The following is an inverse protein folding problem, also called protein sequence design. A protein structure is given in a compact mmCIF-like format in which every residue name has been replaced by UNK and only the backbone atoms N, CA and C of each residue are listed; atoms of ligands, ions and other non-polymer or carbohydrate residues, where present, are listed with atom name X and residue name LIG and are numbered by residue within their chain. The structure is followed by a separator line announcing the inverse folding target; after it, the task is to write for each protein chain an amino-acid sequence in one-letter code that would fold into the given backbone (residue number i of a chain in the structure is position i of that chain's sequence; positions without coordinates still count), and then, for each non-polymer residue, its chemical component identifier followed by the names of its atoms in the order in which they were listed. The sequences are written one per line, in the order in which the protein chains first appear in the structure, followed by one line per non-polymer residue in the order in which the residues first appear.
data_IF_107224796108
#
_entry.id   IF_107224796108
#
_cell.length_a   1.000
_cell.length_b   1.000
_cell.length_c   1.000
_cell.angle_alpha   90.00
_cell.angle_beta   90.00
_cell.angle_gamma   90.00
#
_symmetry.space_group_name_H-M   'P 1'
#
loop_
_entity.id
_entity.type
_entity.pdbx_description
1 polymer ?
#
# COMPACT_ATOMS: atom_id res chain seq x y z
N UNK A 1 -1.28 3.94 2.14
CA UNK A 1 -1.79 5.05 2.93
C UNK A 1 -3.43 4.57 2.48
N UNK A 2 -4.48 4.82 3.53
CA UNK A 2 -5.90 4.17 3.22
C UNK A 2 -6.79 5.47 4.56
N UNK A 3 -8.09 5.61 4.01
CA UNK A 3 -8.86 6.51 4.38
C UNK A 3 -10.08 5.33 5.06
N UNK A 4 -9.99 4.94 6.59
CA UNK A 4 -10.55 4.20 7.46
C UNK A 4 -11.62 5.21 8.63
N UNK A 5 -12.54 4.78 8.55
CA UNK A 5 -13.98 5.51 9.47
C UNK A 5 -13.25 7.55 9.58
N UNK A 6 -13.29 7.54 8.22
CA UNK A 6 -13.04 9.25 8.26
C UNK A 6 -11.30 9.45 8.80
N UNK A 7 -10.60 8.38 9.30
CA UNK A 7 -8.71 8.61 9.38
C UNK A 7 -7.76 8.26 8.76
N UNK A 8 -7.04 8.93 8.22
CA UNK A 8 -5.90 9.02 7.39
C UNK A 8 -4.92 7.98 8.07
N UNK A 9 -5.31 6.92 7.52
CA UNK A 9 -3.92 5.63 7.75
C UNK A 9 -2.69 5.47 6.99
N UNK A 10 -1.49 5.13 7.24
CA UNK A 10 0.07 5.35 6.84
C UNK A 10 0.59 4.08 7.63
N UNK A 11 1.04 3.30 6.25
CA UNK A 11 1.93 2.22 7.03
C UNK A 11 2.69 1.69 5.79
N UNK A 12 3.56 0.47 6.20
CA UNK A 12 4.81 0.22 5.52
C UNK A 12 4.54 -1.40 5.33
N UNK A 13 4.22 -2.18 4.79
CA UNK A 13 4.60 -3.34 4.67
C UNK A 13 6.05 -4.35 4.49
N UNK A 14 6.48 -4.88 5.31
CA UNK A 14 8.12 -4.70 5.43
C UNK A 14 8.03 -6.54 4.26
N UNK A 15 7.13 -6.72 4.04
CA UNK A 15 7.22 -7.94 3.02
C UNK A 15 6.16 -8.46 1.84
N UNK A 16 5.71 -8.46 1.03
CA UNK A 16 4.97 -9.02 -0.11
C UNK A 16 5.68 -10.45 -0.78
N UNK A 17 5.17 -11.69 -0.43
CA UNK A 17 5.43 -12.57 -1.15
C UNK A 17 4.59 -13.61 -2.06
N UNK A 18 4.43 -13.43 -3.61
CA UNK A 18 3.69 -14.21 -4.39
C UNK A 18 3.37 -15.61 -3.65
N UNK A 19 2.34 -16.07 -3.25
CA UNK A 19 2.44 -17.56 -3.02
C UNK A 19 0.88 -18.23 -4.03
N UNK A 20 1.28 -19.06 -4.66
CA UNK A 20 0.22 -19.81 -5.13
C UNK A 20 -0.19 -21.06 -4.20
N UNK A 21 -1.02 -20.25 -3.60
CA UNK A 21 -1.80 -21.01 -3.16
C UNK A 21 -3.55 -21.79 -3.49
N UNK A 22 -3.54 -22.88 -3.95
CA UNK A 22 -4.46 -23.53 -4.55
C UNK A 22 -4.62 -23.23 -5.72
N UNK A 23 -3.85 -23.24 -7.11
CA UNK A 23 -3.78 -22.77 -7.77
C UNK A 23 -4.08 -21.21 -7.84
N UNK A 24 -3.99 -20.29 -7.28
CA UNK A 24 -4.19 -19.12 -7.06
C UNK A 24 -3.23 -18.40 -6.57
N UNK A 25 -2.29 -17.18 -7.57
CA UNK A 25 -1.33 -16.47 -7.16
C UNK A 25 -1.91 -15.15 -6.33
N UNK A 26 -2.05 -15.09 -4.74
CA UNK A 26 -2.19 -14.15 -3.89
C UNK A 26 -0.79 -13.59 -3.03
N UNK A 27 -0.93 -12.46 -2.56
CA UNK A 27 -0.33 -11.78 -2.09
C UNK A 27 -0.30 -11.99 -0.58
N UNK A 28 1.09 -12.71 0.17
CA UNK A 28 1.21 -13.15 1.54
C UNK A 28 1.50 -11.61 2.10
N UNK A 29 1.04 -10.87 3.47
CA UNK A 29 1.74 -9.96 3.77
C UNK A 29 2.56 -10.55 5.10
N UNK A 30 3.68 -10.30 4.59
CA UNK A 30 4.60 -10.98 5.72
C UNK A 30 4.85 -9.54 7.03
N UNK A 31 5.46 -9.90 8.19
CA UNK A 31 5.61 -8.83 8.86
C UNK A 31 7.30 -9.41 9.41
N UNK A 32 8.21 -8.50 9.66
CA UNK A 32 9.73 -8.93 10.15
C UNK A 32 9.57 -8.29 11.63
N UNK A 33 9.83 -8.91 12.61
CA UNK A 33 10.34 -8.15 13.71
C UNK A 33 11.91 -8.92 14.26
N UNK A 34 12.66 -7.46 14.20
CA UNK A 34 13.93 -7.61 14.58
C UNK A 34 14.09 -8.11 16.24
N UNK A 35 14.69 -9.19 16.82
CA UNK A 35 14.93 -9.31 18.42
C UNK A 35 16.02 -8.84 19.20
N UNK A 36 16.17 -8.32 20.31
CA UNK A 36 17.56 -7.83 20.95
C UNK A 36 18.69 -9.50 21.40
N UNK A 37 16.88 -10.66 21.77
CA UNK A 37 17.18 -12.03 22.27
C UNK A 37 16.55 -12.73 21.35
N UNK A 38 17.40 -14.03 21.24
CA UNK A 38 16.95 -14.74 20.67
C UNK A 38 15.55 -15.82 21.17
N UNK A 39 15.15 -15.23 21.78
CA UNK A 39 13.33 -15.96 22.32
C UNK A 39 12.18 -15.23 21.49
N UNK A 40 11.44 -16.14 21.63
CA UNK A 40 10.11 -16.49 20.42
C UNK A 40 9.16 -15.06 21.72
N UNK A 41 8.70 -14.26 20.47
CA UNK A 41 7.51 -13.43 21.03
C UNK A 41 6.64 -13.52 22.01
N UNK A 42 6.49 -13.20 23.04
CA UNK A 42 5.41 -13.14 23.95
C UNK A 42 3.46 -13.30 23.24
N UNK A 43 2.42 -13.12 24.02
CA UNK A 43 1.47 -12.96 23.71
C UNK A 43 1.00 -11.93 23.24
N UNK A 44 1.50 -10.80 23.92
CA UNK A 44 1.08 -9.51 24.06
C UNK A 44 1.60 -8.93 22.28
N UNK A 45 3.03 -9.04 22.41
CA UNK A 45 3.75 -8.91 21.33
C UNK A 45 3.49 -9.74 19.95
N UNK A 46 2.35 -10.87 20.03
CA UNK A 46 2.21 -11.48 18.84
C UNK A 46 0.88 -11.09 18.34
N UNK A 47 0.18 -10.52 19.56
CA UNK A 47 -1.45 -9.59 19.41
C UNK A 47 -1.37 -8.30 18.11
N UNK A 48 -0.32 -7.85 18.98
CA UNK A 48 0.37 -6.24 18.24
C UNK A 48 0.72 -6.55 17.09
N UNK A 49 1.27 -7.60 16.27
CA UNK A 49 1.93 -7.72 15.23
C UNK A 49 0.53 -8.37 14.52
N UNK A 50 -0.12 -9.52 14.76
CA UNK A 50 -1.33 -9.76 14.33
C UNK A 50 -2.37 -8.33 13.56
N UNK A 51 -2.45 -7.66 15.09
CA UNK A 51 -2.61 -6.12 14.27
C UNK A 51 -2.45 -5.21 13.22
N UNK A 52 -1.33 -5.02 13.41
CA UNK A 52 -0.74 -4.92 12.35
C UNK A 52 -0.81 -5.40 11.18
N UNK A 53 -0.73 -6.92 10.93
CA UNK A 53 -0.92 -7.27 9.72
C UNK A 53 -2.31 -6.98 9.22
N UNK A 54 -2.78 -7.04 10.24
CA UNK A 54 -5.14 -6.86 10.03
C UNK A 54 -5.22 -5.34 9.21
N UNK A 55 -4.26 -5.00 9.95
CA UNK A 55 -4.37 -3.90 9.15
C UNK A 55 -3.82 -3.08 7.82
N UNK A 56 -2.43 -3.58 7.60
CA UNK A 56 -1.71 -3.94 6.19
C UNK A 56 -2.67 -5.29 5.48
N UNK A 57 -3.77 -5.61 5.54
CA UNK A 57 -4.48 -6.31 4.75
C UNK A 57 -5.84 -5.84 4.35
N UNK A 58 -6.11 -4.80 5.24
CA UNK A 58 -7.28 -4.19 5.13
C UNK A 58 -7.07 -3.12 4.22
N UNK A 59 -6.06 -2.40 4.26
CA UNK A 59 -5.35 -1.11 3.58
C UNK A 59 -5.13 -1.67 1.91
N UNK A 60 -4.44 -2.99 2.15
CA UNK A 60 -4.10 -3.79 0.65
C UNK A 60 -5.74 -3.86 -0.14
N UNK A 61 -6.59 -5.04 0.32
CA UNK A 61 -7.79 -5.23 -0.05
C UNK A 61 -8.00 -3.97 -0.71
N UNK A 62 -8.75 -3.16 0.27
CA UNK A 62 -9.31 -1.63 -0.48
C UNK A 62 -8.83 -0.72 -1.22
N UNK A 63 -7.50 -1.02 -1.36
CA UNK A 63 -6.47 -0.19 -2.55
C UNK A 63 -7.03 -1.09 -3.87
N UNK A 64 -6.87 -2.43 -3.65
CA UNK A 64 -6.75 -3.52 -5.04
C UNK A 64 -8.32 -3.47 -5.27
N UNK A 65 -9.57 -3.55 -4.75
CA UNK A 65 -10.99 -3.99 -4.95
C UNK A 65 -11.22 -2.34 -4.66
N UNK A 66 -11.42 -1.11 -4.51
CA UNK A 66 -11.86 -0.03 -4.45
C UNK A 66 -11.29 1.24 -4.86
N UNK A 67 -11.91 1.89 -5.56
CA UNK A 67 -11.06 3.29 -5.74
C UNK A 67 -10.81 4.11 -4.03
N UNK A 68 -9.08 4.47 -4.50
CA UNK A 68 -8.86 5.30 -3.25
C UNK A 68 -9.45 6.73 -3.44
N UNK A 69 -9.51 7.09 -2.39
CA UNK A 69 -10.42 8.12 -2.48
C UNK A 69 -10.03 9.29 -2.32
N UNK A 70 -9.22 9.98 -3.78
CA UNK A 70 -7.82 10.69 -3.84
C UNK A 70 -8.97 12.04 -3.96
N UNK A 71 -9.93 12.83 -4.02
CA UNK A 71 -10.22 13.85 -4.17
C UNK A 71 -10.48 14.11 -2.44
N UNK A 72 -11.17 13.28 -1.58
CA UNK A 72 -10.28 13.40 -0.32
C UNK A 72 -9.32 13.77 0.58
N UNK A 73 -8.47 12.72 -0.27
CA UNK A 73 -6.79 13.00 -0.35
C UNK A 73 -6.29 14.42 -0.54
N UNK A 74 -6.73 14.40 -1.67
CA UNK A 74 -6.35 16.00 -1.89
C UNK A 74 -7.09 17.74 -1.21
N UNK A 75 -8.03 17.14 -0.90
CA UNK A 75 -8.99 18.03 0.35
C UNK A 75 -8.37 18.29 1.35
N UNK A 76 -7.89 16.96 2.12
CA UNK A 76 -7.62 16.75 3.25
C UNK A 76 -5.76 17.70 3.44
N UNK A 77 -5.10 16.87 2.58
CA UNK A 77 -3.86 17.16 2.74
C UNK A 77 -3.97 19.07 1.89
N UNK A 78 -4.82 19.48 2.09
CA UNK A 78 -4.64 20.95 0.81
C UNK A 78 -3.79 20.77 -0.41
N UNK A 79 -3.74 19.94 -1.48
CA UNK A 79 -2.72 19.60 -2.19
C UNK A 79 -3.34 20.11 -3.49
N UNK A 80 -2.86 20.62 -4.89
CA UNK A 80 -3.35 21.10 -6.03
C UNK A 80 -3.19 19.73 -6.93
N UNK A 81 -4.57 19.23 -7.45
CA UNK A 81 -3.93 17.74 -7.92
C UNK A 81 -3.80 17.84 -9.37
N UNK A 82 -4.09 19.44 -10.08
CA UNK A 82 -3.69 19.51 -11.35
C UNK A 82 -2.41 20.44 -11.54
N UNK A 83 -1.93 20.65 -10.61
CA UNK A 83 -0.56 21.59 -10.49
C UNK A 83 0.32 20.56 -11.65
N UNK A 84 1.12 21.32 -12.56
CA UNK A 84 2.09 20.31 -12.92
C UNK A 84 3.34 20.29 -12.35
N UNK A 85 3.99 18.73 -12.15
CA UNK A 85 4.68 18.47 -11.27
C UNK A 85 6.16 19.38 -12.06
N UNK A 86 7.33 19.15 -11.05
CA UNK A 86 8.51 19.84 -11.22
C UNK A 86 9.22 19.05 -12.63
N UNK A 87 10.10 19.99 -13.10
CA UNK A 87 10.99 19.55 -14.28
C UNK A 87 11.82 18.37 -13.92
N UNK A 88 12.15 18.41 -12.86
CA UNK A 88 13.32 16.93 -12.00
C UNK A 88 12.05 15.99 -11.55
N UNK A 89 10.67 16.10 -10.91
CA UNK A 89 9.88 14.69 -10.93
C UNK A 89 9.78 14.34 -12.05
N UNK A 90 9.26 15.09 -13.19
CA UNK A 90 8.88 14.97 -14.44
C UNK A 90 10.01 13.94 -15.24
N UNK A 91 11.50 14.33 -15.30
CA UNK A 91 12.32 13.78 -15.89
C UNK A 91 12.81 12.39 -14.76
N UNK A 92 12.63 12.50 -13.28
CA UNK A 92 12.94 11.32 -12.68
C UNK A 92 11.77 9.86 -13.05
N UNK A 93 10.33 10.73 -13.32
CA UNK A 93 9.22 9.39 -13.80
C UNK A 93 9.44 9.24 -15.01
N UNK A 94 9.89 9.96 -16.15
CA UNK A 94 10.64 9.29 -17.48
C UNK A 94 11.68 8.34 -17.22
N UNK A 95 12.81 8.29 -16.59
CA UNK A 95 13.48 7.95 -16.50
C UNK A 95 13.64 6.62 -16.26
N UNK A 96 12.25 6.52 -15.42
CA UNK A 96 11.43 5.39 -14.24
C UNK A 96 10.67 4.47 -15.12
N UNK A 97 10.18 4.72 -15.93
CA UNK A 97 9.37 4.05 -17.27
C UNK A 97 7.77 3.90 -16.27
N UNK A 98 7.99 5.05 -15.39
CA UNK A 98 6.56 5.12 -15.15
C UNK A 98 5.99 6.42 -15.91
N UNK A 99 4.55 5.85 -15.94
CA UNK A 99 3.40 6.61 -17.06
C UNK A 99 4.19 7.92 -17.65
N UNK A 100 4.33 7.37 -19.33
CA UNK A 100 5.04 8.47 -19.97
C UNK A 100 4.37 9.62 -20.52
N UNK A 101 3.05 10.03 -19.78
CA UNK A 101 1.82 11.11 -20.16
C UNK A 101 1.95 11.03 -18.41
N UNK A 102 2.22 11.32 -17.10
CA UNK A 102 2.44 11.32 -16.09
C UNK A 102 2.70 13.47 -15.71
N UNK A 103 1.48 14.14 -15.95
CA UNK A 103 2.41 15.67 -15.70
C UNK A 103 1.89 16.46 -14.32
N UNK A 104 0.80 15.70 -13.54
CA UNK A 104 0.47 15.94 -12.49
C UNK A 104 0.08 15.29 -11.38
N UNK A 105 -0.06 15.59 -10.12
CA UNK A 105 0.12 14.40 -9.22
C UNK A 105 -1.49 13.65 -9.07
N UNK A 106 -2.43 13.98 -9.59
CA UNK A 106 -3.77 13.45 -10.05
C UNK A 106 -3.25 11.87 -11.29
N UNK A 107 -2.88 12.38 -12.38
CA UNK A 107 -2.08 11.55 -13.19
C UNK A 107 -1.36 10.19 -12.28
N UNK A 108 -0.61 10.91 -11.64
CA UNK A 108 0.32 9.80 -10.78
C UNK A 108 -0.98 8.63 -10.04
N UNK A 109 -1.48 9.20 -8.79
CA UNK A 109 -2.55 8.72 -7.99
C UNK A 109 -3.14 7.80 -8.89
N UNK A 110 -3.99 8.14 -10.43
CA UNK A 110 -4.43 7.67 -11.19
C UNK A 110 -3.44 6.49 -12.02
N UNK A 111 -2.10 6.46 -12.35
CA UNK A 111 -1.75 5.65 -12.86
C UNK A 111 -1.37 4.45 -11.20
N UNK A 112 -0.70 5.08 -10.29
CA UNK A 112 -0.74 3.73 -9.57
C UNK A 112 -1.80 3.34 -8.45
N UNK A 113 -3.36 3.90 -9.07
CA UNK A 113 -4.47 3.02 -8.58
C UNK A 113 -4.71 1.90 -9.69
N UNK A 114 -4.78 2.41 -11.37
CA UNK A 114 -4.77 1.65 -12.12
C UNK A 114 -4.01 0.01 -11.98
N UNK A 115 -2.72 0.52 -11.77
CA UNK A 115 -1.71 -0.41 -11.20
C UNK A 115 -2.30 -1.81 -9.99
N UNK A 116 -2.43 -1.30 -8.95
CA UNK A 116 -3.05 -1.39 -8.07
C UNK A 116 -4.00 -2.56 -7.90
N UNK A 117 -5.29 -1.68 -8.71
CA UNK A 117 -5.92 -2.59 -9.00
C UNK A 117 -5.96 -4.12 -10.23
N UNK A 118 -4.99 -3.89 -10.73
CA UNK A 118 -4.24 -4.97 -11.60
C UNK A 118 -3.79 -6.03 -10.56
N UNK A 119 -3.57 -5.97 -9.00
CA UNK A 119 -3.07 -6.93 -8.57
C UNK A 119 -4.15 -7.41 -7.53
N UNK A 120 -4.11 -8.85 -7.23
CA UNK A 120 -4.98 -9.49 -6.22
C UNK A 120 -4.99 -9.28 -4.65
N UNK A 121 -6.67 -9.18 -4.38
CA UNK A 121 -6.85 -9.58 -2.94
C UNK A 121 -5.72 -10.22 -2.05
N UNK A 122 -5.09 -10.03 -0.86
CA UNK A 122 -3.95 -10.52 -0.21
C UNK A 122 -4.41 -12.06 0.20
N UNK A 123 -4.30 -12.69 0.48
CA UNK A 123 -4.29 -14.14 1.46
C UNK A 123 -5.12 -13.81 2.65
N UNK A 124 -5.72 -15.07 2.91
CA UNK A 124 -6.48 -14.90 4.49
C UNK A 124 -5.51 -15.03 5.67
N UNK A 125 -4.44 -15.67 5.19
CA UNK A 125 -3.23 -16.30 6.14
C UNK A 125 -2.28 -14.82 6.47
N UNK A 126 -2.43 -14.72 7.57
CA UNK A 126 -1.11 -13.53 8.09
C UNK A 126 0.24 -14.46 8.54
N UNK A 127 1.56 -14.12 8.29
CA UNK A 127 2.44 -14.50 8.97
C UNK A 127 3.34 -13.72 9.49
N UNK A 128 3.49 -14.37 11.15
CA UNK A 128 4.26 -13.28 11.95
C UNK A 128 5.71 -13.89 12.35
#
# INVERSE_FOLDING_TARGET
IGLIEGIWIIGVIDEVRMCAQSGIERPLLVDTKTRSQAVLPSEPQKRNARLQLMCYKFLWDNIVTDDFPSSSFFQYFGLQPQRPLSKDIRKHIGDSGIGKNVRSLDDLIKFYMRTCKSLPSADKQLLL
#
